data_IF_967657246534
#
_entry.id   IF_967657246534
#
_cell.length_a   1.000
_cell.length_b   1.000
_cell.length_c   1.000
_cell.angle_alpha   90.00
_cell.angle_beta   90.00
_cell.angle_gamma   90.00
#
_symmetry.space_group_name_H-M   'P 1'
#
loop_
_entity.id
_entity.type
_entity.pdbx_description
1 polymer ?
#
# COMPACT_ATOMS: atom_id res chain seq x y z
N UNK A 1 -0.76 -13.08 3.05
CA UNK A 1 -2.05 -13.73 3.59
C UNK A 1 -3.29 -13.76 2.42
N UNK A 2 -4.23 -14.83 2.65
CA UNK A 2 -5.59 -14.81 1.89
C UNK A 2 -6.12 -13.12 1.42
N UNK A 3 -6.24 -13.11 0.20
CA UNK A 3 -7.31 -11.71 -0.31
C UNK A 3 -8.20 -12.61 -1.53
N UNK A 4 -9.33 -11.51 -1.54
CA UNK A 4 -9.89 -11.24 -2.89
C UNK A 4 -11.03 -12.68 -2.05
N UNK A 5 -11.27 -12.65 -0.97
CA UNK A 5 -12.40 -13.51 -0.04
C UNK A 5 -13.73 -12.83 0.15
N UNK A 6 -14.32 -13.62 -0.10
CA UNK A 6 -16.08 -13.34 0.24
C UNK A 6 -16.48 -13.10 1.66
N UNK A 7 -16.95 -12.53 2.13
CA UNK A 7 -17.42 -12.02 3.36
C UNK A 7 -18.22 -13.54 3.82
N UNK A 8 -17.74 -14.33 4.80
CA UNK A 8 -17.94 -15.30 5.43
C UNK A 8 -19.55 -15.17 5.62
N UNK A 9 -20.70 -16.37 5.52
CA UNK A 9 -21.99 -16.84 5.90
C UNK A 9 -22.30 -16.96 7.02
N UNK A 10 -20.80 -18.14 7.41
CA UNK A 10 -21.00 -18.42 9.06
C UNK A 10 -21.06 -17.79 9.89
N UNK A 11 -21.15 -17.67 11.14
CA UNK A 11 -20.76 -16.87 12.37
C UNK A 11 -20.24 -18.03 13.77
N UNK A 12 -18.94 -17.61 13.54
CA UNK A 12 -18.24 -18.38 14.35
C UNK A 12 -18.59 -18.17 15.95
N UNK A 13 -18.26 -18.99 16.97
CA UNK A 13 -18.24 -18.60 18.63
C UNK A 13 -16.61 -17.37 18.40
N UNK A 14 -16.53 -16.42 19.42
CA UNK A 14 -15.56 -15.67 19.45
C UNK A 14 -14.99 -16.38 20.53
N UNK A 15 -13.21 -16.77 20.50
CA UNK A 15 -12.56 -17.16 21.31
C UNK A 15 -12.54 -16.55 22.76
N UNK A 16 -12.70 -17.12 23.86
CA UNK A 16 -12.36 -16.36 25.00
C UNK A 16 -11.40 -15.50 25.58
N UNK A 17 -10.29 -15.69 25.08
CA UNK A 17 -9.01 -15.14 24.32
C UNK A 17 -9.30 -13.76 24.02
N UNK A 18 -10.04 -13.52 23.14
CA UNK A 18 -10.36 -12.58 22.11
C UNK A 18 -11.56 -11.60 22.34
N UNK A 19 -11.46 -10.43 22.77
CA UNK A 19 -12.15 -9.49 22.82
C UNK A 19 -12.40 -8.76 21.04
N UNK A 20 -13.35 -8.91 20.50
CA UNK A 20 -13.54 -9.24 19.17
C UNK A 20 -14.04 -7.57 18.61
N UNK A 21 -15.05 -7.21 19.90
CA UNK A 21 -15.75 -5.65 19.32
C UNK A 21 -14.40 -4.70 19.72
N UNK A 22 -13.58 -4.99 20.33
CA UNK A 22 -12.22 -4.33 20.71
C UNK A 22 -11.01 -4.13 19.74
N UNK A 23 -11.16 -5.78 19.02
CA UNK A 23 -10.43 -6.24 18.02
C UNK A 23 -10.84 -4.94 16.40
N UNK A 24 -12.32 -4.89 16.49
CA UNK A 24 -12.95 -4.11 14.81
C UNK A 24 -13.03 -2.94 15.49
N UNK A 25 -12.38 -1.65 16.55
CA UNK A 25 -12.64 -0.60 17.07
C UNK A 25 -13.64 -0.06 16.31
N UNK A 26 -13.23 1.55 15.53
CA UNK A 26 -14.07 2.22 14.97
C UNK A 26 -14.97 1.55 13.74
N UNK A 27 -14.38 0.86 12.91
CA UNK A 27 -15.13 0.10 11.57
C UNK A 27 -16.04 -0.84 11.70
N UNK A 28 -17.05 -1.08 10.80
CA UNK A 28 -18.18 -1.36 10.50
C UNK A 28 -18.32 -2.70 11.48
N UNK A 29 -19.22 -2.87 12.39
CA UNK A 29 -19.14 -4.00 13.61
C UNK A 29 -19.48 -5.07 12.44
N UNK A 30 -19.09 -6.55 12.19
CA UNK A 30 -19.25 -7.54 11.70
C UNK A 30 -19.64 -8.81 13.02
N UNK A 31 -20.07 -9.93 12.68
CA UNK A 31 -20.11 -11.08 13.30
C UNK A 31 -18.62 -11.47 13.40
N UNK A 32 -18.44 -12.24 14.34
CA UNK A 32 -16.81 -13.33 14.33
C UNK A 32 -16.73 -14.14 13.41
N UNK A 33 -15.50 -14.41 12.53
CA UNK A 33 -15.32 -15.73 11.91
C UNK A 33 -13.82 -15.81 12.12
N UNK A 34 -13.43 -16.63 11.89
CA UNK A 34 -12.03 -17.10 12.27
C UNK A 34 -11.36 -16.77 10.76
N UNK A 35 -11.81 -16.69 9.64
CA UNK A 35 -11.50 -16.21 8.70
C UNK A 35 -10.96 -14.57 8.91
N UNK A 36 -11.38 -14.22 9.44
CA UNK A 36 -10.63 -12.28 9.66
C UNK A 36 -9.42 -12.49 10.89
N UNK A 37 -9.27 -13.50 11.64
CA UNK A 37 -8.14 -13.09 12.87
C UNK A 37 -7.61 -15.15 13.74
N UNK A 38 -6.60 -15.27 13.70
CA UNK A 38 -5.41 -14.12 14.04
C UNK A 38 -4.68 -13.33 13.10
N UNK A 39 -5.29 -13.97 11.99
CA UNK A 39 -3.63 -13.51 10.65
C UNK A 39 -3.94 -12.47 9.38
N UNK A 40 -5.18 -13.09 9.23
CA UNK A 40 -5.78 -13.19 7.94
C UNK A 40 -6.50 -11.58 7.24
N UNK A 41 -6.76 -10.82 8.71
CA UNK A 41 -7.12 -9.31 9.02
C UNK A 41 -6.90 -8.71 7.98
N UNK A 42 -5.24 -9.11 7.12
CA UNK A 42 -4.46 -7.90 6.75
C UNK A 42 -4.78 -7.69 5.19
N UNK A 43 -5.73 -9.02 4.67
CA UNK A 43 -6.71 -8.75 3.52
C UNK A 43 -8.18 -7.80 3.51
N UNK A 44 -8.17 -7.57 4.83
CA UNK A 44 -9.45 -7.39 4.41
C UNK A 44 -9.43 -5.22 4.67
N UNK A 45 -10.30 -4.40 3.96
CA UNK A 45 -9.96 -3.18 3.68
C UNK A 45 -10.37 -2.50 5.36
N UNK A 46 -11.22 -2.88 6.42
CA UNK A 46 -11.28 -2.48 7.72
C UNK A 46 -10.34 -2.68 8.33
N UNK A 47 -9.31 -3.31 8.15
CA UNK A 47 -8.24 -3.85 9.20
C UNK A 47 -6.95 -3.85 8.58
N UNK A 48 -6.59 -4.27 7.40
CA UNK A 48 -5.37 -4.09 6.89
C UNK A 48 -4.58 -3.78 5.68
N UNK A 49 -5.94 -3.33 4.97
CA UNK A 49 -6.16 -2.53 3.55
C UNK A 49 -5.01 -3.58 2.37
N UNK A 50 -4.75 -4.41 2.53
CA UNK A 50 -4.49 -5.49 1.91
C UNK A 50 -2.57 -5.35 1.73
N UNK A 51 -2.27 -6.46 0.59
CA UNK A 51 -0.98 -6.64 0.59
C UNK A 51 -0.35 -4.83 -0.14
N UNK A 52 -0.86 -4.41 -0.88
CA UNK A 52 -0.16 -2.96 -0.80
C UNK A 52 -0.14 -2.01 0.65
N UNK A 53 -1.32 -2.01 1.62
CA UNK A 53 -1.69 -1.33 2.75
C UNK A 53 -0.23 -1.89 3.50
N UNK A 54 -0.20 -3.18 3.77
CA UNK A 54 1.09 -3.98 4.44
C UNK A 54 2.43 -3.65 3.86
N UNK A 55 2.76 -4.70 2.80
CA UNK A 55 3.54 -4.67 2.43
C UNK A 55 4.33 -3.50 1.37
N UNK A 56 3.84 -2.52 0.94
CA UNK A 56 4.41 -1.48 0.34
C UNK A 56 5.04 -0.85 1.38
N UNK A 57 4.83 -0.68 2.36
CA UNK A 57 5.58 0.27 3.57
C UNK A 57 6.98 -0.45 3.90
N UNK A 58 7.07 -1.90 3.68
CA UNK A 58 8.61 -2.56 3.65
C UNK A 58 9.07 -2.49 2.34
N UNK A 59 8.71 -2.33 1.40
CA UNK A 59 9.23 -2.43 0.17
C UNK A 59 9.52 -1.32 -0.64
N UNK A 60 8.80 -0.15 -0.54
CA UNK A 60 8.41 1.47 -1.05
C UNK A 60 9.62 2.33 0.07
N UNK A 61 9.76 1.87 1.06
CA UNK A 61 10.76 3.04 1.91
C UNK A 61 11.72 2.98 1.32
N UNK A 62 12.96 2.03 0.80
CA UNK A 62 14.19 2.54 0.10
C UNK A 62 13.86 3.44 -0.97
N UNK A 63 12.58 2.97 -1.61
CA UNK A 63 12.27 4.11 -2.91
C UNK A 63 12.05 6.03 -2.66
N UNK A 64 11.37 5.62 -1.58
CA UNK A 64 10.80 6.89 -0.83
C UNK A 64 11.73 8.12 -0.54
N UNK A 65 12.46 7.39 0.44
CA UNK A 65 13.64 7.82 0.95
C UNK A 65 14.91 8.11 -0.06
N UNK A 66 15.48 7.23 -0.52
CA UNK A 66 16.21 7.18 -1.57
C UNK A 66 16.17 8.12 -2.63
N UNK A 67 14.97 7.92 -3.09
CA UNK A 67 14.70 9.30 -4.34
C UNK A 67 13.86 10.54 -4.10
N UNK A 68 13.95 10.53 -2.64
CA UNK A 68 13.44 12.20 -1.94
C UNK A 68 12.06 12.68 -2.22
N UNK A 69 11.61 11.04 -2.14
CA UNK A 69 10.04 11.42 -2.68
C UNK A 69 8.79 12.15 -1.99
N UNK A 70 8.33 13.06 -1.95
CA UNK A 70 7.07 13.05 -1.32
C UNK A 70 5.36 12.76 -2.10
N UNK A 71 4.49 13.79 -2.24
CA UNK A 71 2.76 13.44 -2.81
C UNK A 71 3.44 13.18 -4.15
N UNK A 72 2.97 12.02 -4.68
CA UNK A 72 2.96 11.89 -6.44
C UNK A 72 1.51 12.68 -6.84
N UNK A 73 2.03 12.89 -8.16
CA UNK A 73 0.97 14.16 -8.53
C UNK A 73 -0.11 13.17 -9.36
N UNK A 74 -0.05 12.18 -9.74
CA UNK A 74 -0.94 11.43 -10.80
C UNK A 74 -0.35 9.38 -9.78
N UNK A 75 -2.13 9.39 -10.10
CA UNK A 75 -2.18 7.68 -9.92
C UNK A 75 -2.46 6.70 -10.84
N UNK A 76 -2.24 5.94 -11.38
CA UNK A 76 -3.35 4.91 -12.24
C UNK A 76 -3.22 3.59 -11.48
N UNK A 77 -4.18 2.81 -11.29
CA UNK A 77 -4.48 1.50 -11.07
C UNK A 77 -5.14 0.61 -11.04
N UNK A 78 -4.79 -1.23 -11.49
CA UNK A 78 -5.70 -1.66 -12.01
C UNK A 78 -5.47 -3.18 -10.67
N UNK A 79 -6.62 -4.35 -10.83
CA UNK A 79 -6.72 -5.14 -10.00
C UNK A 79 -7.52 -6.28 -10.38
N UNK A 80 -7.25 -7.67 -9.95
CA UNK A 80 -8.66 -8.75 -10.09
C UNK A 80 -9.89 -8.28 -9.52
N UNK A 81 -10.93 -9.26 -9.68
CA UNK A 81 -11.92 -8.81 -9.06
C UNK A 81 -11.60 -8.01 -7.80
N UNK A 82 -12.50 -6.77 -7.83
CA UNK A 82 -12.85 -5.85 -6.68
C UNK A 82 -14.04 -5.96 -5.59
N UNK A 83 -13.62 -6.53 -4.38
CA UNK A 83 -14.45 -6.89 -3.40
C UNK A 83 -14.77 -5.87 -2.78
N UNK A 84 -15.72 -5.80 -2.30
CA UNK A 84 -16.58 -4.43 -1.36
C UNK A 84 -15.58 -4.57 0.18
N UNK A 85 -15.43 -6.00 0.50
CA UNK A 85 -14.74 -5.97 2.21
C UNK A 85 -13.04 -6.49 1.90
N UNK A 86 -12.76 -6.96 0.81
CA UNK A 86 -11.79 -7.69 0.80
C UNK A 86 -10.76 -7.27 -0.51
N UNK A 87 -9.38 -6.86 -0.22
CA UNK A 87 -8.59 -6.31 -1.10
C UNK A 87 -8.77 -7.65 -2.30
N UNK A 88 -8.00 -7.16 -3.81
CA UNK A 88 -8.07 -8.02 -4.77
C UNK A 88 -6.98 -8.89 -4.28
N UNK A 89 -6.84 -9.70 -5.20
CA UNK A 89 -6.02 -11.17 -5.28
C UNK A 89 -4.45 -10.64 -5.60
N UNK A 90 -4.73 -9.57 -6.84
CA UNK A 90 -3.44 -8.79 -7.24
C UNK A 90 -3.75 -7.52 -7.06
N UNK A 91 -3.06 -6.63 -7.76
CA UNK A 91 -2.97 -5.27 -8.46
C UNK A 91 -1.57 -4.78 -8.82
N UNK A 92 -1.97 -3.90 -9.14
CA UNK A 92 -0.93 -2.60 -10.07
C UNK A 92 -0.94 -1.88 -9.44
N UNK A 93 0.15 -0.70 -9.38
CA UNK A 93 -0.47 1.17 -9.18
C UNK A 93 0.83 1.51 -9.60
N UNK A 94 0.92 2.38 -10.50
CA UNK A 94 1.74 3.42 -11.26
C UNK A 94 1.48 4.54 -10.21
N UNK A 95 2.69 5.24 -9.92
CA UNK A 95 2.49 6.54 -9.13
C UNK A 95 3.45 7.43 -10.02
N UNK A 96 2.74 8.41 -10.10
CA UNK A 96 4.04 9.64 -11.14
C UNK A 96 4.45 11.00 -10.07
N UNK A 97 5.29 10.71 -9.84
CA UNK A 97 6.05 12.12 -8.98
C UNK A 97 6.63 12.60 -9.80
N UNK A 98 5.88 14.15 -8.99
CA UNK A 98 6.63 15.39 -10.17
C UNK A 98 8.45 15.39 -9.99
N UNK A 99 8.52 16.29 -10.80
CA UNK A 99 10.51 16.59 -10.70
C UNK A 99 10.70 17.20 -8.97
N UNK A 100 12.06 16.69 -8.79
CA UNK A 100 12.63 17.29 -7.14
C UNK A 100 13.74 18.05 -7.60
N UNK A 101 14.30 18.78 -6.37
CA UNK A 101 15.59 19.25 -6.25
C UNK A 101 16.67 18.27 -7.30
N UNK A 102 17.31 18.49 -7.73
CA UNK A 102 18.49 17.86 -7.90
C UNK A 102 19.58 17.79 -6.97
N UNK A 103 20.13 16.07 -6.75
CA UNK A 103 21.25 15.70 -5.72
C UNK A 103 22.97 15.93 -6.59
N UNK A 104 23.63 16.39 -5.81
CA UNK A 104 24.41 16.45 -6.99
C UNK A 104 25.16 15.90 -8.05
N UNK A 105 24.76 14.43 -7.72
CA UNK A 105 25.33 13.75 -8.81
C UNK A 105 24.22 13.21 -9.55
N UNK A 106 22.87 13.56 -9.25
CA UNK A 106 21.53 12.56 -10.03
C UNK A 106 21.11 13.54 -9.82
N UNK A 107 20.42 13.71 -11.43
CA UNK A 107 18.79 14.30 -11.51
C UNK A 107 17.87 13.59 -11.10
N UNK A 108 16.90 14.57 -10.56
CA UNK A 108 16.07 14.22 -10.05
C UNK A 108 14.41 14.93 -10.83
N UNK A 109 14.48 14.47 -12.19
CA UNK A 109 13.20 14.19 -12.81
C UNK A 109 12.11 14.03 -12.52
N UNK A 110 10.84 13.80 -13.49
CA UNK A 110 9.57 13.31 -12.56
C UNK A 110 10.25 11.88 -13.12
N UNK A 111 9.32 10.92 -12.10
CA UNK A 111 9.69 9.55 -11.99
C UNK A 111 8.32 8.89 -11.63
N UNK A 112 7.95 7.58 -12.55
CA UNK A 112 6.97 6.55 -12.19
C UNK A 112 7.41 5.30 -11.89
N UNK A 113 6.86 5.49 -10.34
CA UNK A 113 7.03 4.08 -9.53
C UNK A 113 5.79 3.07 -10.00
N UNK A 114 6.22 2.35 -10.22
CA UNK A 114 5.30 0.87 -10.29
C UNK A 114 5.47 0.01 -8.98
N UNK A 115 4.01 -0.28 -8.70
CA UNK A 115 3.74 -1.60 -7.13
C UNK A 115 2.86 -2.55 -8.26
N UNK A 116 3.56 -3.88 -7.78
CA UNK A 116 2.87 -5.12 -8.28
C UNK A 116 2.60 -6.07 -7.29
N UNK A 117 1.73 -6.91 -6.74
CA UNK A 117 1.79 -8.01 -6.17
C UNK A 117 0.56 -8.80 -6.25
N UNK A 118 0.71 -10.07 -5.92
CA UNK A 118 -0.45 -11.24 -5.71
C UNK A 118 0.00 -11.93 -7.07
N UNK A 119 1.17 -11.67 -7.02
CA UNK A 119 2.03 -12.78 -8.06
C UNK A 119 2.46 -12.19 -9.56
N UNK A 120 1.44 -10.80 -9.63
CA UNK A 120 2.33 -10.28 -10.66
C UNK A 120 3.56 -9.80 -10.59
N UNK A 121 4.51 -9.15 -11.70
CA UNK A 121 5.81 -9.35 -11.48
C UNK A 121 5.63 -8.28 -12.90
N UNK A 122 6.77 -6.85 -12.61
CA UNK A 122 7.19 -6.30 -14.23
C UNK A 122 8.05 -7.65 -15.13
N UNK A 123 8.31 -7.30 -16.36
CA UNK A 123 9.01 -8.21 -17.15
C UNK A 123 10.42 -7.77 -16.69
N UNK A 124 11.23 -8.66 -16.58
CA UNK A 124 12.79 -9.42 -16.35
C UNK A 124 13.09 -7.70 -16.94
N UNK A 125 14.18 -7.40 -15.82
CA UNK A 125 15.20 -6.54 -16.38
C UNK A 125 16.04 -6.94 -17.52
N UNK A 126 16.06 -6.36 -18.57
CA UNK A 126 17.23 -6.55 -19.47
C UNK A 126 18.89 -6.75 -18.35
N UNK A 127 19.53 -7.86 -19.07
CA UNK A 127 20.81 -8.18 -18.40
C UNK A 127 20.78 -9.12 -16.67
N UNK A 128 19.33 -9.00 -16.37
CA UNK A 128 19.25 -9.94 -15.47
C UNK A 128 19.30 -11.43 -15.60
N UNK A 129 20.84 -12.32 -14.69
CA UNK A 129 20.85 -13.24 -14.85
C UNK A 129 19.92 -14.68 -14.76
N UNK A 130 19.72 -15.22 -15.85
CA UNK A 130 18.36 -15.94 -16.18
C UNK A 130 18.28 -17.20 -14.28
N UNK A 131 16.76 -17.25 -13.98
CA UNK A 131 16.98 -17.94 -12.88
C UNK A 131 16.94 -16.96 -11.65
N UNK A 132 17.66 -15.66 -12.26
CA UNK A 132 17.78 -15.29 -10.71
C UNK A 132 16.11 -14.70 -9.65
N UNK A 133 15.88 -15.25 -8.78
CA UNK A 133 14.87 -14.66 -8.10
C UNK A 133 15.20 -12.92 -7.92
N UNK A 134 14.39 -12.40 -7.96
CA UNK A 134 13.96 -10.89 -7.64
C UNK A 134 13.67 -10.41 -6.36
N UNK A 135 12.77 -11.78 -5.56
CA UNK A 135 12.08 -11.94 -4.24
C UNK A 135 13.05 -11.94 -3.32
N UNK A 136 13.86 -10.96 -2.32
CA UNK A 136 14.44 -11.15 -1.38
C UNK A 136 13.86 -10.63 0.01
N UNK A 137 13.46 -11.91 0.27
CA UNK A 137 12.91 -11.44 1.92
C UNK A 137 11.42 -10.84 1.63
N UNK A 138 10.86 -11.17 0.89
CA UNK A 138 9.40 -11.20 0.79
C UNK A 138 9.10 -10.24 0.11
N UNK A 139 10.51 -9.57 -0.54
CA UNK A 139 9.47 -8.32 -1.98
C UNK A 139 10.96 -8.16 -2.40
N UNK A 140 10.98 -7.13 -3.47
CA UNK A 140 11.91 -6.80 -4.46
C UNK A 140 12.11 -4.74 -5.07
N UNK A 141 12.91 -4.32 -5.26
CA UNK A 141 13.04 -2.91 -5.83
C UNK A 141 13.71 -2.86 -6.87
N UNK A 142 13.29 -2.40 -7.64
CA UNK A 142 14.31 -2.52 -9.12
C UNK A 142 14.21 -1.06 -9.37
N UNK A 143 15.63 -0.36 -9.14
CA UNK A 143 15.88 1.17 -9.85
C UNK A 143 16.06 0.73 -11.32
N UNK A 144 15.80 1.76 -11.97
CA UNK A 144 16.40 1.78 -13.32
C UNK A 144 17.26 2.84 -13.78
N UNK A 145 18.80 3.21 -13.65
CA UNK A 145 19.55 3.96 -14.15
C UNK A 145 19.97 3.74 -15.58
N UNK A 146 20.36 5.50 -15.48
CA UNK A 146 20.85 5.62 -17.24
C UNK A 146 21.88 4.79 -17.35
N UNK A 147 23.19 4.04 -16.46
CA UNK A 147 24.37 3.84 -16.31
C UNK A 147 24.51 2.19 -16.16
N UNK A 148 22.91 1.82 -15.55
CA UNK A 148 23.15 0.18 -14.47
C UNK A 148 21.71 -0.12 -14.01
N UNK A 149 21.16 -0.99 -13.76
CA UNK A 149 20.09 -1.46 -13.05
C UNK A 149 20.12 -1.56 -11.47
N UNK A 150 19.81 -1.02 -10.45
CA UNK A 150 20.01 -1.40 -9.20
C UNK A 150 18.61 -2.15 -8.54
N UNK A 151 19.46 -3.30 -8.34
CA UNK A 151 17.93 -4.52 -7.30
C UNK A 151 18.64 -4.50 -6.18
N UNK A 152 17.44 -4.17 -5.26
CA UNK A 152 17.57 -5.12 -3.74
C UNK A 152 16.59 -5.27 -3.16
N UNK A 153 16.12 -6.26 -2.26
CA UNK A 153 15.01 -7.14 -1.21
C UNK A 153 14.36 -6.26 -0.88
N UNK A 154 13.27 -6.57 -0.20
CA UNK A 154 12.12 -5.92 0.98
C UNK A 154 13.64 -5.20 2.19
N UNK A 155 12.94 -3.93 2.58
CA UNK A 155 13.79 -3.31 3.15
C UNK A 155 15.63 -2.30 2.98
N UNK A 156 15.41 -2.64 1.51
CA UNK A 156 16.41 -2.33 0.90
C UNK A 156 17.77 -3.46 0.83
N UNK A 157 17.46 -4.62 1.24
CA UNK A 157 18.51 -5.66 1.51
C UNK A 157 19.17 -5.97 0.36
N UNK A 158 20.46 -6.77 0.82
CA UNK A 158 21.33 -7.53 -0.45
C UNK A 158 21.27 -6.38 -2.09
N UNK A 159 21.72 -5.64 -1.73
CA UNK A 159 21.85 -4.62 -3.13
C UNK A 159 22.28 -4.78 -4.21
N UNK A 160 21.96 -4.72 -5.23
CA UNK A 160 23.24 -5.77 -6.23
C UNK A 160 23.00 -4.95 -7.79
N UNK A 161 23.72 -5.06 -8.60
CA UNK A 161 24.24 -4.31 -10.22
C UNK A 161 23.99 -5.14 -11.09
N UNK A 162 22.91 -5.18 -11.86
CA UNK A 162 22.64 -6.55 -12.78
C UNK A 162 24.32 -6.24 -14.00
N UNK A 163 25.07 -5.19 -13.91
CA UNK A 163 26.12 -5.65 -14.54
C UNK A 163 27.08 -6.09 -14.01
N UNK A 164 27.00 -6.73 -13.02
CA UNK A 164 27.76 -7.04 -11.89
C UNK A 164 29.01 -6.41 -10.79
N UNK A 165 28.58 -5.17 -11.25
CA UNK A 165 29.43 -4.21 -10.68
C UNK A 165 29.03 -4.57 -8.91
N UNK A 166 29.74 -4.18 -7.79
CA UNK A 166 29.91 -4.03 -6.71
C UNK A 166 29.06 -2.48 -6.47
N UNK A 167 27.77 -2.31 -5.15
CA UNK A 167 27.48 -1.15 -5.29
C UNK A 167 28.37 -0.80 -4.47
N UNK A 168 29.19 0.57 -4.42
CA UNK A 168 29.55 1.17 -3.40
C UNK A 168 29.41 2.85 -3.16
N UNK A 169 28.47 2.77 -2.04
CA UNK A 169 27.97 4.18 -1.37
C UNK A 169 28.73 4.86 -0.10
N UNK A 170 29.06 5.84 0.33
CA UNK A 170 29.23 6.65 1.35
C UNK A 170 28.01 6.30 2.34
N UNK A 171 28.97 6.15 4.04
CA UNK A 171 27.55 6.30 4.84
C UNK A 171 27.48 7.75 4.80
N UNK A 172 25.45 7.39 4.69
CA UNK A 172 25.14 8.94 4.33
C UNK A 172 23.80 9.59 5.65
N UNK A 173 23.65 8.24 6.31
CA UNK A 173 22.75 8.09 6.84
C UNK A 173 23.11 7.30 8.73
N UNK A 174 22.25 7.52 9.61
CA UNK A 174 22.72 6.73 11.04
C UNK A 174 22.25 5.74 11.01
N UNK A 175 22.94 4.61 11.24
CA UNK A 175 23.34 3.01 11.85
C UNK A 175 22.51 2.70 12.80
N UNK A 176 21.59 1.99 12.85
CA UNK A 176 20.70 1.80 14.11
C UNK A 176 21.56 0.28 14.64
N UNK A 177 22.54 0.57 15.61
CA UNK A 177 23.23 -0.71 15.80
C UNK A 177 22.86 -1.74 16.99
N UNK A 178 21.07 -1.59 17.29
CA UNK A 178 20.52 -2.60 17.85
C UNK A 178 19.66 -3.38 17.17
N UNK A 179 18.06 -2.46 17.12
CA UNK A 179 17.08 -3.14 16.98
C UNK A 179 16.12 -1.73 16.50
N UNK A 180 15.65 -1.31 15.56
CA UNK A 180 14.09 -0.26 15.44
C UNK A 180 13.99 0.24 16.66
N UNK A 181 13.40 -0.69 17.46
CA UNK A 181 13.09 -0.91 18.49
C UNK A 181 13.33 -0.10 20.02
N UNK A 182 14.68 -0.56 19.62
CA UNK A 182 15.47 0.00 21.10
C UNK A 182 15.88 1.73 20.49
N UNK A 183 16.33 1.66 18.87
CA UNK A 183 16.10 3.28 19.00
C UNK A 183 14.84 4.32 19.15
N UNK A 184 13.97 3.48 19.15
CA UNK A 184 12.70 4.59 19.89
C UNK A 184 12.75 4.21 21.18
N UNK A 185 13.18 3.10 21.86
CA UNK A 185 13.26 3.11 23.26
C UNK A 185 14.70 4.07 23.70
N UNK A 186 15.52 4.01 22.77
CA UNK A 186 16.35 5.15 23.52
C UNK A 186 16.07 6.34 23.28
N UNK A 187 15.48 6.86 22.56
CA UNK A 187 14.44 8.37 22.12
C UNK A 187 13.62 8.98 23.43
N UNK A 188 13.01 7.86 23.69
CA UNK A 188 12.00 8.07 24.82
C UNK A 188 12.69 8.54 25.86
N UNK A 189 14.29 7.33 25.97
CA UNK A 189 14.86 7.65 27.72
C UNK A 189 16.01 9.16 27.57
N UNK A 190 15.84 9.46 26.43
CA UNK A 190 16.71 11.05 25.96
C UNK A 190 15.53 12.05 26.47
N UNK A 191 16.59 13.30 27.49
CA UNK A 191 16.31 14.46 27.05
C UNK A 191 15.91 15.18 26.10
N UNK A 192 14.94 16.61 26.29
CA UNK A 192 14.62 17.11 25.09
C UNK A 192 16.19 17.34 24.45
N UNK A 193 16.76 18.35 25.26
CA UNK A 193 18.00 18.79 24.82
C UNK A 193 19.21 18.06 24.22
N UNK A 194 18.92 16.70 24.70
CA UNK A 194 20.06 15.69 24.02
C UNK A 194 19.43 14.51 23.25
N UNK A 195 18.18 14.87 22.83
CA UNK A 195 17.24 13.84 21.93
C UNK A 195 17.87 13.78 20.94
N UNK A 196 18.15 12.85 19.68
CA UNK A 196 18.43 12.58 18.39
C UNK A 196 17.08 11.66 17.66
N UNK A 197 16.83 12.33 16.97
CA UNK A 197 15.95 11.83 15.67
C UNK A 197 16.01 10.15 15.74
N UNK A 198 14.80 9.28 15.62
CA UNK A 198 14.57 8.58 15.64
C UNK A 198 15.28 8.20 13.98
N UNK A 199 15.48 7.09 13.71
CA UNK A 199 15.56 6.38 12.22
C UNK A 199 14.23 6.36 11.15
N UNK A 200 13.14 6.47 11.99
CA UNK A 200 11.98 6.33 11.29
C UNK A 200 11.43 7.24 11.71
N UNK A 201 10.92 8.65 11.85
CA UNK A 201 10.63 9.61 12.64
C UNK A 201 8.91 9.85 11.40
N UNK A 202 7.99 10.41 12.73
CA UNK A 202 7.04 10.31 11.80
C UNK A 202 6.84 11.28 10.48
N UNK A 203 7.73 12.82 10.72
CA UNK A 203 7.51 13.06 9.63
C UNK A 203 8.11 12.91 8.11
N UNK A 204 8.67 11.50 8.55
CA UNK A 204 8.81 11.09 7.05
C UNK A 204 7.54 9.29 6.99
N UNK A 205 7.54 8.80 8.04
CA UNK A 205 6.66 7.53 8.09
C UNK A 205 5.10 8.26 7.53
N UNK A 206 4.79 9.23 8.28
CA UNK A 206 3.34 9.97 7.87
C UNK A 206 3.04 9.89 6.38
N UNK A 207 3.89 10.84 5.60
CA UNK A 207 4.11 10.93 4.26
C UNK A 207 3.74 10.04 3.38
N UNK A 208 4.84 9.28 3.70
CA UNK A 208 4.81 7.44 2.93
C UNK A 208 4.05 7.16 2.75
N UNK A 209 3.35 6.76 4.50
CA UNK A 209 2.35 6.10 4.89
C UNK A 209 1.44 6.47 3.84
N UNK A 210 0.82 8.17 3.70
CA UNK A 210 -0.34 8.65 3.48
C UNK A 210 -0.41 8.50 2.04
N UNK A 211 1.25 8.49 0.69
CA UNK A 211 1.04 7.65 -0.51
C UNK A 211 0.82 6.37 -0.61
N UNK A 212 0.99 5.59 0.32
CA UNK A 212 0.37 4.24 0.36
C UNK A 212 -0.76 3.79 0.39
N UNK A 213 -1.31 4.27 1.31
CA UNK A 213 -2.90 4.67 1.43
C UNK A 213 -3.79 5.11 0.34
N UNK A 214 -3.37 6.01 -0.04
CA UNK A 214 -3.53 6.86 -1.16
C UNK A 214 -3.84 5.90 -2.63
N UNK A 215 -2.33 5.23 -2.70
CA UNK A 215 -2.61 4.07 -4.11
C UNK A 215 -3.53 3.04 -3.81
N UNK A 216 -3.77 2.37 -1.95
CA UNK A 216 -5.03 1.71 -2.03
C UNK A 216 -6.54 2.15 -2.13
N UNK A 217 -6.60 3.33 -2.53
CA UNK A 217 -7.86 4.30 -2.56
C UNK A 217 -7.50 4.48 -4.26
N UNK A 218 -6.78 4.41 -4.95
CA UNK A 218 -6.67 4.48 -6.36
C UNK A 218 -7.23 3.11 -6.62
N UNK A 219 -6.74 1.90 -6.28
CA UNK A 219 -7.40 0.32 -6.98
C UNK A 219 -8.38 0.77 -6.85
N UNK A 220 -9.40 1.17 -5.52
CA UNK A 220 -10.85 1.27 -5.33
C UNK A 220 -11.99 2.22 -5.99
N UNK A 221 -10.87 2.90 -6.24
CA UNK A 221 -11.03 4.13 -7.59
C UNK A 221 -11.27 3.64 -9.09
N UNK A 222 -10.76 2.66 -9.38
CA UNK A 222 -10.19 1.60 -10.60
C UNK A 222 -11.24 1.42 -12.06
N UNK A 223 -12.58 1.69 -11.30
CA UNK A 223 -13.62 1.63 -12.37
C UNK A 223 -13.67 3.22 -12.64
N UNK A 224 -13.11 4.00 -12.70
CA UNK A 224 -13.48 5.47 -13.21
C UNK A 224 -12.65 5.17 -14.43
N UNK A 225 -11.77 4.17 -15.18
CA UNK A 225 -11.14 3.84 -16.23
C UNK A 225 -10.12 5.13 -16.64
N UNK A 226 -9.64 5.91 -15.75
CA UNK A 226 -8.78 7.28 -15.97
C UNK A 226 -7.48 6.88 -14.93
N UNK A 227 -6.22 7.77 -15.41
CA UNK A 227 -5.18 8.09 -14.51
C UNK A 227 -6.17 9.70 -13.70
N UNK A 228 -5.50 9.61 -12.10
CA UNK A 228 -6.56 10.08 -10.95
C UNK A 228 -5.39 10.97 -11.23
N UNK A 229 -5.47 12.33 -11.31
CA UNK A 229 -4.65 13.40 -10.61
C UNK A 229 -5.01 13.78 -8.81
N UNK A 230 -3.84 13.76 -8.32
CA UNK A 230 -4.28 14.18 -6.59
C UNK A 230 -3.23 15.32 -6.02
N UNK A 231 -3.86 15.62 -5.34
CA UNK A 231 -3.18 17.04 -4.92
C UNK A 231 -3.43 16.70 -3.28
N UNK A 232 -1.92 16.04 -3.02
CA UNK A 232 -1.16 15.70 -1.60
C UNK A 232 -1.80 16.57 -0.62
N UNK A 233 -1.30 17.97 -0.74
CA UNK A 233 -1.49 18.42 0.33
C UNK A 233 -2.79 18.83 1.13
N UNK A 234 -3.37 19.09 0.09
CA UNK A 234 -5.07 19.17 0.09
C UNK A 234 -5.80 18.08 0.46
N UNK A 235 -4.96 16.50 0.45
CA UNK A 235 -5.35 15.16 0.64
C UNK A 235 -6.47 15.07 -0.31
N UNK A 236 -6.74 15.26 -1.58
CA UNK A 236 -8.16 15.02 -2.40
C UNK A 236 -7.37 14.77 -4.00
N UNK A 237 -8.05 14.08 -4.65
CA UNK A 237 -8.37 14.15 -6.38
C UNK A 237 -8.82 15.50 -6.96
N UNK A 238 -8.05 15.89 -7.65
CA UNK A 238 -8.80 16.79 -8.67
C UNK A 238 -9.53 17.01 -9.86
N UNK A 239 -9.73 15.74 -10.68
CA UNK A 239 -9.74 15.04 -12.01
C UNK A 239 -11.13 14.35 -12.00
N UNK A 240 -11.51 13.70 -10.92
CA UNK A 240 -12.62 13.39 -11.22
C UNK A 240 -14.26 14.00 -10.73
N UNK A 241 -14.91 13.61 -12.20
CA UNK A 241 -16.01 14.03 -13.17
C UNK A 241 -16.86 14.15 -11.42
N UNK A 242 -17.75 15.22 -11.82
CA UNK A 242 -19.10 15.35 -10.49
C UNK A 242 -19.95 14.48 -10.46
N UNK A 243 -20.28 13.98 -11.24
CA UNK A 243 -21.66 12.87 -11.74
C UNK A 243 -20.85 11.72 -12.02
N UNK A 244 -19.52 11.37 -12.00
CA UNK A 244 -18.87 9.77 -12.01
C UNK A 244 -19.45 8.97 -10.82
N UNK A 245 -19.29 7.44 -11.11
CA UNK A 245 -20.16 6.71 -9.97
C UNK A 245 -19.42 5.82 -10.10
N UNK A 246 -18.82 5.06 -8.73
CA UNK A 246 -17.81 3.32 -8.43
C UNK A 246 -18.82 3.19 -8.13
N UNK A 247 -19.07 1.44 -8.30
CA UNK A 247 -19.57 0.38 -7.58
C UNK A 247 -18.81 -0.50 -7.73
N UNK A 248 -18.80 -1.77 -6.29
CA UNK A 248 -17.75 -2.87 -5.95
C UNK A 248 -18.42 -4.06 -6.13
N UNK A 249 -18.23 -4.77 -6.12
CA UNK A 249 -18.80 -6.54 -6.29
C UNK A 249 -18.95 -7.30 -5.04
N UNK A 250 -20.05 -7.28 -4.17
CA UNK A 250 -20.30 -8.13 -2.71
C UNK A 250 -20.23 -9.51 -2.92
N UNK A 251 -20.88 -10.02 -4.02
CA UNK A 251 -20.76 -11.28 -4.45
C UNK A 251 -20.19 -11.96 -5.70
N UNK A 252 -19.41 -12.91 -6.03
CA UNK A 252 -19.29 -13.91 -7.17
C UNK A 252 -20.09 -14.48 -7.66
N UNK A 253 -21.20 -14.56 -8.10
CA UNK A 253 -21.42 -15.61 -8.56
C UNK A 253 -21.33 -16.41 -9.84
N UNK A 254 -20.03 -16.84 -9.72
CA UNK A 254 -20.05 -18.24 -10.77
C UNK A 254 -20.61 -19.73 -9.96
N UNK A 255 -21.56 -20.20 -11.27
CA UNK A 255 -22.56 -21.18 -11.09
C UNK A 255 -21.62 -22.01 -12.36
N UNK A 256 -21.91 -23.52 -12.92
CA UNK A 256 -21.98 -24.50 -13.70
C UNK A 256 -22.97 -24.89 -13.42
N UNK A 257 -24.14 -24.95 -14.18
CA UNK A 257 -25.35 -25.83 -14.56
C UNK A 257 -25.01 -26.47 -16.39
N UNK A 258 -25.09 -28.22 -15.55
CA UNK A 258 -25.06 -28.71 -17.11
C UNK A 258 -23.65 -28.38 -17.90
N UNK A 259 -22.65 -27.94 -17.34
CA UNK A 259 -21.58 -27.87 -18.19
C UNK A 259 -21.62 -26.22 -18.70
N UNK A 260 -23.05 -25.48 -18.20
CA UNK A 260 -22.50 -24.40 -18.70
C UNK A 260 -22.48 -23.36 -17.69
N UNK A 261 -21.35 -22.51 -17.99
CA UNK A 261 -20.86 -21.20 -16.99
C UNK A 261 -22.55 -20.55 -16.95
N UNK A 262 -22.43 -19.84 -15.72
CA UNK A 262 -22.63 -18.31 -15.29
C UNK A 262 -22.22 -18.07 -14.56
N UNK A 263 -22.08 -16.14 -14.59
CA UNK A 263 -21.33 -15.30 -13.96
C UNK A 263 -22.62 -14.07 -13.28
N UNK A 264 -23.01 -14.68 -12.56
CA UNK A 264 -24.07 -14.03 -11.90
C UNK A 264 -23.47 -12.65 -10.28
N UNK A 265 -22.55 -11.02 -10.84
CA UNK A 265 -22.23 -10.95 -9.68
C UNK A 265 -23.46 -10.25 -9.05
N UNK A 266 -23.31 -10.21 -8.00
CA UNK A 266 -23.64 -9.12 -7.16
C UNK A 266 -22.91 -7.75 -6.66
N UNK A 267 -23.58 -6.38 -7.14
CA UNK A 267 -22.66 -5.38 -7.15
C UNK A 267 -23.69 -4.60 -6.21
N UNK A 268 -22.20 -3.53 -5.63
CA UNK A 268 -22.97 -2.59 -4.69
C UNK A 268 -23.85 -1.74 -5.90
N UNK A 269 -24.87 -0.47 -5.16
CA UNK A 269 -25.61 0.02 -5.53
C UNK A 269 -24.20 1.16 -6.31
N UNK A 270 -24.52 1.80 -7.27
CA UNK A 270 -23.49 3.37 -7.73
C UNK A 270 -23.22 3.97 -6.75
N UNK A 271 -22.20 4.68 -6.27
CA UNK A 271 -22.39 5.47 -5.09
C UNK A 271 -21.52 6.62 -6.21
N UNK A 272 -21.56 8.09 -5.91
CA UNK A 272 -20.67 8.97 -5.96
C UNK A 272 -19.00 8.94 -5.77
N UNK A 273 -18.60 8.92 -6.90
CA UNK A 273 -16.76 8.52 -6.63
C UNK A 273 -15.99 9.43 -5.95
N UNK A 274 -16.41 11.41 -6.42
CA UNK A 274 -15.99 12.07 -5.48
C UNK A 274 -16.75 12.12 -4.14
N UNK A 275 -17.68 11.73 -3.38
CA UNK A 275 -18.11 11.76 -2.34
C UNK A 275 -17.83 9.92 -1.74
N UNK A 276 -17.27 9.09 -1.87
CA UNK A 276 -16.48 8.06 -1.80
C UNK A 276 -14.74 8.15 -1.65
N UNK A 277 -14.32 9.16 -2.24
CA UNK A 277 -13.18 9.40 -2.18
C UNK A 277 -12.84 9.77 -1.05
N UNK A 278 -13.85 10.97 -1.10
CA UNK A 278 -13.59 11.90 0.58
C UNK A 278 -14.06 10.97 1.87
N UNK A 279 -14.71 10.44 1.61
CA UNK A 279 -15.27 9.43 2.90
C UNK A 279 -14.27 8.41 2.78
N UNK A 280 -13.32 7.92 2.03
CA UNK A 280 -12.08 6.85 2.41
C UNK A 280 -11.01 8.01 2.63
N UNK A 281 -11.14 8.99 2.55
CA UNK A 281 -9.86 10.33 2.80
C UNK A 281 -10.27 10.68 4.78
N UNK A 282 -11.39 10.52 4.74
CA UNK A 282 -12.06 11.73 5.81
C UNK A 282 -13.32 11.15 6.70
N UNK A 283 -12.76 9.39 7.08
CA UNK A 283 -13.45 8.75 7.18
C UNK A 283 -14.64 8.91 8.04
N UNK A 284 -16.06 8.93 8.66
CA UNK A 284 -16.58 8.74 9.35
C UNK A 284 -16.95 7.52 10.11
N UNK A 285 -16.49 7.46 11.38
CA UNK A 285 -16.63 5.91 12.20
C UNK A 285 -17.61 5.56 12.84
N UNK A 286 -17.96 4.18 13.24
CA UNK A 286 -19.35 4.05 13.09
C UNK A 286 -19.62 4.51 14.83
N UNK A 287 -18.81 4.62 15.63
CA UNK A 287 -18.88 4.75 16.85
C UNK A 287 -18.71 6.24 17.11
N UNK A 288 -18.62 7.20 16.22
CA UNK A 288 -18.45 9.22 16.98
C UNK A 288 -16.63 9.34 17.00
N UNK A 289 -16.00 7.79 16.80
CA UNK A 289 -14.68 8.21 16.73
C UNK A 289 -14.14 9.33 15.88
N UNK A 290 -12.92 10.29 15.90
CA UNK A 290 -12.70 10.97 15.59
C UNK A 290 -11.36 11.40 15.56
N UNK A 291 -10.50 11.36 14.41
CA UNK A 291 -9.43 11.97 14.62
C UNK A 291 -8.98 13.09 15.29
N UNK A 292 -7.94 13.24 16.00
CA UNK A 292 -7.66 14.68 16.14
C UNK A 292 -7.69 15.46 15.33
N UNK A 293 -8.02 16.40 15.22
CA UNK A 293 -7.81 17.87 14.31
C UNK A 293 -5.99 18.09 14.16
N UNK A 294 -5.89 17.47 12.69
CA UNK A 294 -4.50 17.55 12.22
C UNK A 294 -3.44 19.09 12.60
N UNK A 295 -2.90 19.43 13.20
CA UNK A 295 -2.00 20.27 13.71
C UNK A 295 -1.43 21.65 12.43
#
# INVERSE_FOLDING_TARGET
>A
WPQGLMIPKEIHKVPSTLNWDLFIGPAKKRPFNEIYHPWNWRGWWDFGTGALGDMACHILHPVFKGLNLGYPSKVEASSTMLLTDCAPTAQMVKFTFPARPNLPKVAMPEVEVYWYDGGLQPMRPEGVPAGKNLNDQGGGVIFHGTKDTLICGCYGVNPWLVSGRTPNSPKTQREVTLSHEMDWVRACKESPENRVETASPFSEAGPFNEMVVMGVLAVRLQGLNQELEWDGENMRFTNIPSDATVRTIIEDGFKITDGHPTFAKTWTEPVNAVEYANEMIKHTYHNGWKLPDMP
#
